data_IF_325372017903
#
_entry.id   IF_325372017903
#
_cell.length_a   1.000
_cell.length_b   1.000
_cell.length_c   1.000
_cell.angle_alpha   90.00
_cell.angle_beta   90.00
_cell.angle_gamma   90.00
#
_symmetry.space_group_name_H-M   'P 1'
#
loop_
_entity.id
_entity.type
_entity.pdbx_description
1 polymer ?
#
# COMPACT_ATOMS: atom_id res chain seq x y z
N UNK A 1 -4.62 27.00 -0.76
CA UNK A 1 -2.58 26.27 -1.37
C UNK A 1 -2.94 25.44 -1.52
N UNK A 2 -3.09 24.18 -0.47
CA UNK A 2 -3.46 22.89 -0.81
C UNK A 2 -4.11 22.20 -1.99
N UNK A 3 -5.59 23.16 -2.24
CA UNK A 3 -6.09 22.50 -3.21
C UNK A 3 -5.42 22.56 -4.59
N UNK A 4 -4.45 23.39 -4.74
CA UNK A 4 -3.63 23.85 -5.94
C UNK A 4 -2.51 22.78 -5.94
N UNK A 5 -1.77 22.57 -5.13
CA UNK A 5 -0.99 21.42 -5.41
C UNK A 5 -1.56 20.27 -5.42
N UNK A 6 -2.54 19.39 -5.00
CA UNK A 6 -3.20 18.17 -5.23
C UNK A 6 -3.56 18.39 -6.94
N UNK A 7 -4.17 19.22 -7.43
CA UNK A 7 -4.42 19.23 -8.44
C UNK A 7 -3.51 19.18 -9.43
N UNK A 8 -2.18 19.75 -9.32
CA UNK A 8 -1.13 19.77 -10.22
C UNK A 8 -0.62 18.33 -10.07
N UNK A 9 -0.59 17.81 -8.58
CA UNK A 9 0.20 16.44 -8.38
C UNK A 9 -1.06 15.35 -9.48
N UNK A 10 -2.12 15.47 -9.08
CA UNK A 10 -3.00 14.52 -9.24
C UNK A 10 -2.83 14.64 -11.42
N UNK A 11 -2.80 15.79 -11.63
CA UNK A 11 -2.47 15.51 -13.43
C UNK A 11 -1.24 15.17 -13.82
N UNK A 12 -0.42 15.19 -13.12
CA UNK A 12 1.05 14.73 -13.41
C UNK A 12 0.99 13.00 -13.18
N UNK A 13 0.77 12.75 -11.63
CA UNK A 13 0.26 11.42 -11.98
C UNK A 13 -0.64 10.86 -12.73
N UNK A 14 -1.62 11.04 -13.02
CA UNK A 14 -2.33 10.29 -13.78
C UNK A 14 -2.30 10.29 -15.09
N UNK A 15 -0.99 11.26 -15.75
CA UNK A 15 -0.51 10.84 -17.10
C UNK A 15 0.16 9.74 -17.34
N UNK A 16 1.28 9.71 -16.00
CA UNK A 16 1.78 8.15 -16.07
C UNK A 16 0.99 6.77 -15.55
N UNK A 17 0.11 6.79 -14.64
CA UNK A 17 -0.71 6.05 -14.45
C UNK A 17 -1.58 5.20 -14.91
N UNK A 18 -2.22 6.46 -16.03
CA UNK A 18 -3.43 5.94 -16.79
C UNK A 18 -3.40 4.85 -17.98
N UNK A 19 -1.97 5.11 -18.66
CA UNK A 19 -1.48 4.58 -19.55
C UNK A 19 -1.17 3.12 -18.99
N UNK A 20 -0.95 2.58 -17.93
CA UNK A 20 -0.53 1.38 -17.35
C UNK A 20 -2.04 0.87 -16.68
N UNK A 21 -2.34 1.43 -16.32
CA UNK A 21 -4.20 0.47 -15.67
C UNK A 21 -4.86 0.44 -17.36
N UNK A 22 -4.58 1.16 -18.23
CA UNK A 22 -5.27 0.93 -19.65
C UNK A 22 -4.58 -0.45 -19.94
N UNK A 23 -3.30 -0.82 -19.82
CA UNK A 23 -2.54 -1.73 -20.27
C UNK A 23 -2.98 -3.08 -19.41
N UNK A 24 -3.71 -2.94 -18.28
CA UNK A 24 -4.12 -4.00 -17.36
C UNK A 24 -5.38 -4.26 -17.87
N UNK A 25 -6.34 -3.47 -18.20
CA UNK A 25 -7.50 -3.62 -18.75
C UNK A 25 -7.47 -4.36 -20.00
N UNK A 26 -6.89 -4.39 -21.23
CA UNK A 26 -6.72 -4.67 -22.28
C UNK A 26 -5.98 -5.84 -21.57
N UNK A 27 -5.28 -6.48 -21.42
CA UNK A 27 -4.93 -7.64 -20.45
C UNK A 27 -5.59 -8.83 -20.28
N UNK A 28 -6.42 -7.82 -19.18
CA UNK A 28 -7.84 -8.49 -18.71
C UNK A 28 -8.25 -9.43 -19.62
N UNK A 29 -8.87 -8.02 -20.60
CA UNK A 29 -10.16 -8.72 -21.94
C UNK A 29 -9.52 -9.50 -22.66
N UNK A 30 -7.78 -9.66 -23.16
CA UNK A 30 -7.44 -10.32 -23.69
C UNK A 30 -7.07 -12.22 -23.27
N UNK A 31 -6.92 -12.28 -22.12
CA UNK A 31 -6.72 -13.03 -21.04
C UNK A 31 -7.99 -14.13 -20.91
N UNK A 32 -9.07 -13.42 -20.88
CA UNK A 32 -10.71 -13.67 -20.65
C UNK A 32 -11.37 -14.32 -22.00
N UNK A 33 -10.80 -13.48 -23.16
CA UNK A 33 -11.30 -13.99 -24.17
C UNK A 33 -10.10 -15.43 -24.69
N UNK A 34 -8.97 -15.30 -24.13
CA UNK A 34 -8.16 -16.47 -24.56
C UNK A 34 -8.49 -17.95 -23.96
N UNK A 35 -9.14 -17.64 -22.65
CA UNK A 35 -9.46 -18.58 -21.72
C UNK A 35 -10.65 -19.10 -22.27
N UNK A 36 -11.74 -18.34 -23.50
CA UNK A 36 -12.96 -18.58 -23.66
C UNK A 36 -13.18 -19.25 -25.02
N UNK A 37 -11.87 -19.33 -25.63
CA UNK A 37 -11.99 -19.78 -27.48
C UNK A 37 -10.97 -21.55 -26.79
N UNK A 38 -11.85 -22.78 -27.17
CA UNK A 38 -11.61 -23.98 -27.63
C UNK A 38 -10.52 -23.94 -28.72
N UNK A 39 -8.82 -23.58 -28.51
CA UNK A 39 -7.36 -23.91 -29.02
C UNK A 39 -7.49 -25.34 -29.23
N UNK A 40 -7.28 -25.90 -30.74
CA UNK A 40 -6.61 -27.34 -30.97
C UNK A 40 -5.35 -27.13 -31.59
N UNK A 41 -5.05 -28.51 -31.16
CA UNK A 41 -3.39 -28.76 -31.61
C UNK A 41 -2.16 -27.65 -31.03
N UNK A 42 -1.43 -27.34 -32.08
CA UNK A 42 -0.29 -26.27 -31.76
C UNK A 42 -1.08 -25.42 -30.77
N UNK A 43 -2.21 -24.35 -30.91
CA UNK A 43 -2.52 -23.09 -30.36
C UNK A 43 -3.36 -23.52 -29.70
N UNK A 44 -3.02 -24.57 -28.84
CA UNK A 44 -3.66 -24.59 -27.22
C UNK A 44 -2.89 -24.00 -25.87
N UNK A 45 -1.19 -23.99 -26.27
CA UNK A 45 -0.62 -23.26 -26.12
C UNK A 45 -0.81 -21.42 -26.03
N UNK A 46 -1.97 -21.13 -26.61
CA UNK A 46 -1.77 -19.33 -26.66
C UNK A 46 -2.79 -19.01 -25.23
N UNK A 47 -3.43 -19.72 -24.64
CA UNK A 47 -4.19 -19.83 -23.06
C UNK A 47 -3.03 -19.12 -22.18
N UNK A 48 -2.20 -20.27 -22.09
CA UNK A 48 -1.50 -20.64 -21.01
C UNK A 48 -0.40 -19.13 -21.10
N UNK A 49 0.68 -18.82 -22.59
CA UNK A 49 0.74 -17.89 -22.59
C UNK A 49 0.05 -16.07 -21.99
N UNK A 50 -1.13 -16.25 -22.86
CA UNK A 50 -1.78 -15.07 -22.29
C UNK A 50 -2.03 -14.63 -20.92
N UNK A 51 -2.11 -15.79 -19.86
CA UNK A 51 -2.32 -15.66 -18.70
C UNK A 51 -1.22 -15.20 -18.14
N UNK A 52 0.12 -15.76 -18.88
CA UNK A 52 1.69 -15.09 -18.02
C UNK A 52 1.46 -14.28 -18.22
N UNK A 53 1.52 -13.67 -19.67
CA UNK A 53 1.43 -11.97 -19.59
C UNK A 53 0.47 -11.17 -18.58
N UNK A 54 -0.54 -11.55 -18.12
CA UNK A 54 -1.87 -11.50 -17.58
C UNK A 54 -0.89 -10.92 -16.18
N UNK A 55 -0.41 -12.25 -15.28
CA UNK A 55 -0.05 -12.37 -14.01
C UNK A 55 1.28 -11.59 -13.83
N UNK A 56 2.34 -11.47 -14.76
CA UNK A 56 3.32 -10.80 -14.94
C UNK A 56 3.02 -8.84 -15.37
N UNK A 57 1.76 -8.98 -15.92
CA UNK A 57 1.08 -7.39 -15.96
C UNK A 57 0.81 -6.51 -14.41
N UNK A 58 -0.16 -7.70 -13.43
CA UNK A 58 -0.79 -7.48 -12.46
C UNK A 58 0.78 -7.12 -11.33
N UNK A 59 2.06 -8.27 -11.58
CA UNK A 59 3.07 -7.65 -10.72
C UNK A 59 3.68 -6.53 -10.92
N UNK A 60 3.47 -6.31 -12.55
CA UNK A 60 4.22 -5.15 -13.14
C UNK A 60 3.59 -3.76 -12.58
N UNK A 61 2.14 -3.72 -11.83
CA UNK A 61 1.48 -2.62 -11.80
C UNK A 61 1.67 -2.50 -10.64
N UNK A 62 1.62 -3.51 -9.38
CA UNK A 62 1.68 -3.20 -8.28
C UNK A 62 3.28 -2.88 -8.23
N UNK A 63 4.34 -3.00 -8.60
CA UNK A 63 5.60 -2.17 -8.42
C UNK A 63 5.88 -1.51 -8.73
N UNK A 64 5.49 -0.99 -10.28
CA UNK A 64 5.64 0.35 -11.19
C UNK A 64 4.89 1.21 -10.26
N UNK A 65 3.59 1.42 -10.20
CA UNK A 65 2.82 1.62 -9.48
C UNK A 65 3.57 2.64 -7.99
N UNK A 66 3.47 2.02 -7.31
CA UNK A 66 4.81 1.78 -5.93
C UNK A 66 6.35 2.91 -6.04
N UNK A 67 6.79 2.44 -7.22
CA UNK A 67 7.97 2.99 -7.76
C UNK A 67 7.36 4.36 -8.55
N UNK A 68 6.89 4.47 -9.37
CA UNK A 68 6.29 6.09 -9.48
C UNK A 68 6.09 6.77 -8.91
N UNK A 69 5.28 6.53 -7.10
CA UNK A 69 5.27 7.06 -5.92
C UNK A 69 5.81 7.83 -5.27
N UNK A 70 7.03 6.88 -4.86
CA UNK A 70 8.63 6.92 -4.17
C UNK A 70 9.40 8.12 -5.07
N UNK A 71 9.15 7.73 -6.73
CA UNK A 71 11.11 8.52 -7.68
C UNK A 71 9.81 9.67 -7.49
N UNK A 72 8.99 9.77 -7.45
CA UNK A 72 7.75 11.57 -7.44
C UNK A 72 8.04 12.28 -6.48
N UNK A 73 8.21 11.77 -5.29
CA UNK A 73 8.49 11.84 -3.70
C UNK A 73 9.73 12.91 -3.82
N UNK A 74 10.67 11.48 -4.06
CA UNK A 74 12.14 12.13 -4.25
C UNK A 74 12.76 12.44 -4.99
N UNK A 75 12.30 12.76 -6.26
CA UNK A 75 12.69 13.88 -7.48
C UNK A 75 11.59 15.20 -7.08
N UNK A 76 11.04 15.47 -6.79
CA UNK A 76 9.85 16.90 -6.52
C UNK A 76 10.41 17.14 -5.00
N UNK A 77 11.06 16.68 -3.93
CA UNK A 77 11.08 17.45 -2.86
C UNK A 77 12.98 16.99 -2.72
N UNK A 78 13.26 16.32 -3.27
CA UNK A 78 14.88 15.60 -2.80
C UNK A 78 16.14 16.35 -3.77
N UNK A 79 15.19 16.78 -5.18
CA UNK A 79 16.47 16.92 -5.88
C UNK A 79 16.22 18.26 -6.42
N UNK A 80 17.28 19.15 -7.74
CA UNK A 80 17.20 20.37 -8.05
C UNK A 80 15.85 20.39 -8.35
N UNK A 81 14.97 20.18 -8.81
CA UNK A 81 13.40 20.29 -8.33
C UNK A 81 12.97 21.05 -7.30
N UNK A 82 13.57 20.39 -5.87
CA UNK A 82 13.21 20.11 -4.09
C UNK A 82 13.18 21.78 -4.26
N UNK A 83 14.57 22.24 -4.70
CA UNK A 83 14.94 23.43 -4.19
C UNK A 83 13.69 24.89 -4.62
N UNK A 84 13.30 24.74 -6.20
CA UNK A 84 11.94 25.39 -6.42
C UNK A 84 10.98 25.23 -5.65
N UNK A 85 10.49 24.42 -5.27
CA UNK A 85 9.33 23.83 -4.15
C UNK A 85 9.59 24.24 -2.71
N UNK A 86 10.27 24.28 -2.22
CA UNK A 86 10.43 25.05 -1.01
C UNK A 86 11.01 26.38 -1.11
N UNK A 87 10.86 26.88 -1.76
CA UNK A 87 10.83 28.37 -2.15
C UNK A 87 9.69 29.02 -2.54
N UNK A 88 8.79 28.36 -2.96
CA UNK A 88 7.48 28.89 -2.70
C UNK A 88 6.77 29.07 -1.66
N UNK A 89 5.77 30.02 -1.12
CA UNK A 89 5.22 30.59 -0.10
C UNK A 89 4.51 29.71 0.41
N UNK A 90 4.96 27.91 0.82
CA UNK A 90 4.43 27.35 0.97
C UNK A 90 4.96 26.29 2.77
N UNK A 91 3.90 25.84 3.13
CA UNK A 91 4.58 25.21 4.23
C UNK A 91 4.87 23.64 3.84
N UNK A 92 6.24 23.10 4.32
CA UNK A 92 6.95 22.11 4.02
C UNK A 92 5.79 20.12 4.31
N UNK A 93 4.96 20.90 5.35
CA UNK A 93 3.71 19.98 5.75
C UNK A 93 2.42 20.04 4.89
N UNK A 94 2.42 20.92 3.84
CA UNK A 94 1.23 21.20 2.77
C UNK A 94 1.64 20.02 1.85
N UNK A 95 3.07 20.11 1.33
CA UNK A 95 3.79 19.44 0.25
C UNK A 95 3.88 17.73 0.15
N UNK A 96 4.17 17.55 1.56
CA UNK A 96 4.12 16.19 2.12
C UNK A 96 2.28 16.01 2.24
N UNK A 97 1.46 16.63 2.51
CA UNK A 97 0.16 16.59 2.88
C UNK A 97 -0.68 16.16 1.52
N UNK A 98 0.02 16.98 0.62
CA UNK A 98 -0.33 16.64 -0.83
C UNK A 98 -0.56 15.62 -1.63
N UNK A 99 1.36 15.05 -1.22
CA UNK A 99 1.84 14.03 -1.96
C UNK A 99 1.33 12.35 -1.30
N UNK A 100 0.97 12.91 0.18
CA UNK A 100 0.68 11.83 0.72
C UNK A 100 -0.82 11.32 0.33
N UNK A 101 -1.79 12.51 -0.07
CA UNK A 101 -2.90 11.95 -0.25
C UNK A 101 -3.14 11.66 -1.71
N UNK A 102 -2.51 12.05 -2.66
CA UNK A 102 -2.45 11.64 -4.13
C UNK A 102 -2.12 10.07 -4.04
N UNK A 103 -1.01 9.84 -3.44
CA UNK A 103 -0.40 8.66 -3.35
C UNK A 103 -1.20 7.62 -2.64
N UNK A 104 -2.55 7.99 -1.75
CA UNK A 104 -3.33 7.07 -0.71
C UNK A 104 -4.42 6.28 -2.10
N UNK A 105 -4.84 8.25 -2.84
CA UNK A 105 -5.95 7.49 -3.80
C UNK A 105 -5.04 6.78 -4.34
N UNK A 106 -4.18 6.75 -5.27
CA UNK A 106 -3.45 5.82 -6.47
C UNK A 106 -3.26 4.53 -5.89
N UNK A 107 -2.78 4.02 -4.76
CA UNK A 107 -2.40 2.88 -4.50
C UNK A 107 -4.43 2.30 -4.03
N UNK A 108 -5.23 2.92 -3.59
CA UNK A 108 -6.53 2.27 -3.39
C UNK A 108 -7.00 2.51 -4.87
N UNK A 109 -6.80 3.17 -5.88
CA UNK A 109 -7.14 2.75 -7.10
C UNK A 109 -6.06 1.69 -7.31
N UNK A 110 -5.22 1.29 -7.60
CA UNK A 110 -4.48 0.28 -7.95
C UNK A 110 -5.25 -1.36 -7.47
N UNK A 111 -5.38 -1.17 -5.95
CA UNK A 111 -5.60 -2.38 -5.57
C UNK A 111 -7.29 -2.88 -6.23
N UNK A 112 -7.91 -1.91 -6.22
CA UNK A 112 -9.42 -2.05 -6.70
C UNK A 112 -9.13 -2.55 -8.46
N UNK A 113 -8.44 -1.78 -9.00
CA UNK A 113 -8.54 -2.02 -10.42
C UNK A 113 -7.69 -3.89 -10.36
N UNK A 114 -6.65 -4.09 -10.18
CA UNK A 114 -5.86 -5.27 -9.33
C UNK A 114 -7.15 -6.38 -9.47
N UNK A 115 -8.34 -6.07 -8.51
CA UNK A 115 -9.55 -7.00 -8.03
C UNK A 115 -10.19 -6.92 -8.96
N UNK A 116 -10.70 -5.82 -9.37
CA UNK A 116 -11.80 -5.86 -10.87
C UNK A 116 -10.94 -6.33 -11.56
N UNK A 117 -9.49 -6.22 -11.70
CA UNK A 117 -9.40 -7.43 -13.29
C UNK A 117 -9.31 -8.62 -12.73
N UNK A 118 -8.72 -9.41 -11.37
CA UNK A 118 -8.44 -10.66 -11.31
C UNK A 118 -10.12 -11.34 -11.06
N UNK A 119 -11.48 -10.42 -11.08
CA UNK A 119 -12.79 -10.79 -10.52
C UNK A 119 -13.27 -10.81 -12.43
N UNK A 120 -12.80 -9.98 -13.11
CA UNK A 120 -12.95 -10.04 -14.51
C UNK A 120 -12.50 -11.18 -15.27
N UNK A 121 -11.22 -11.82 -15.22
CA UNK A 121 -10.96 -13.34 -15.62
C UNK A 121 -11.11 -14.36 -14.98
N UNK A 122 -11.26 -14.55 -13.73
CA UNK A 122 -11.80 -15.71 -12.89
C UNK A 122 -13.21 -16.22 -12.43
N UNK A 123 -13.82 -15.10 -12.44
CA UNK A 123 -15.19 -15.26 -12.03
C UNK A 123 -16.10 -15.65 -13.17
N UNK A 124 -16.81 -16.72 -13.44
CA UNK A 124 -17.45 -17.56 -14.10
C UNK A 124 -18.98 -17.32 -13.35
N UNK A 125 -19.95 -18.09 -13.92
CA UNK A 125 -21.33 -18.13 -13.58
C UNK A 125 -21.47 -19.20 -12.67
N UNK A 126 -20.41 -20.25 -12.98
CA UNK A 126 -20.11 -21.59 -11.62
C UNK A 126 -19.50 -20.89 -10.50
N UNK A 127 -18.62 -20.35 -10.61
CA UNK A 127 -17.61 -19.75 -9.80
C UNK A 127 -17.81 -18.74 -8.55
N UNK A 128 -19.45 -18.22 -9.22
CA UNK A 128 -19.82 -16.70 -8.76
C UNK A 128 -20.69 -17.82 -7.34
N UNK A 129 -20.84 -18.49 -7.49
CA UNK A 129 -22.19 -19.29 -6.76
C UNK A 129 -21.14 -20.13 -5.40
N UNK A 130 -19.99 -20.22 -5.50
CA UNK A 130 -18.65 -20.99 -4.88
C UNK A 130 -17.97 -19.54 -4.24
N UNK A 131 -18.04 -18.43 -4.57
CA UNK A 131 -17.02 -17.46 -4.19
C UNK A 131 -18.57 -16.50 -3.04
N UNK A 132 -19.89 -16.85 -3.06
CA UNK A 132 -20.89 -16.77 -2.22
C UNK A 132 -20.84 -17.02 -1.14
N UNK A 133 -20.53 -18.41 -1.21
CA UNK A 133 -20.61 -19.65 -0.23
C UNK A 133 -19.20 -19.77 0.43
N UNK A 134 -18.36 -19.15 0.34
CA UNK A 134 -16.88 -19.09 0.32
C UNK A 134 -16.94 -17.82 1.75
N UNK A 135 -17.34 -16.63 0.96
CA UNK A 135 -17.75 -15.61 1.78
C UNK A 135 -18.89 -15.74 3.14
N UNK A 136 -19.92 -16.52 2.59
CA UNK A 136 -20.57 -16.86 3.49
C UNK A 136 -20.26 -18.20 5.03
N UNK A 137 -19.05 -18.99 4.16
CA UNK A 137 -18.59 -19.56 5.47
C UNK A 137 -17.62 -18.79 5.92
N UNK A 138 -16.59 -17.89 5.38
CA UNK A 138 -16.23 -16.88 6.11
C UNK A 138 -16.45 -16.46 7.11
N UNK A 139 -17.17 -15.39 6.96
CA UNK A 139 -18.47 -14.69 7.70
C UNK A 139 -18.98 -15.37 8.91
N UNK A 140 -19.64 -16.87 8.64
CA UNK A 140 -20.06 -17.78 9.67
C UNK A 140 -18.81 -18.01 10.61
N UNK A 141 -17.83 -18.54 9.82
CA UNK A 141 -16.34 -19.08 11.07
C UNK A 141 -15.72 -17.77 11.78
N UNK A 142 -15.69 -16.03 10.99
CA UNK A 142 -15.79 -15.55 11.96
C UNK A 142 -16.64 -15.25 12.90
N UNK A 143 -17.98 -15.48 12.79
CA UNK A 143 -19.18 -15.27 13.82
C UNK A 143 -19.00 -16.26 14.68
N UNK A 144 -18.38 -17.30 14.72
CA UNK A 144 -17.88 -18.63 15.61
C UNK A 144 -17.39 -18.17 16.34
N UNK A 145 -15.92 -17.91 15.70
CA UNK A 145 -14.64 -17.90 16.52
C UNK A 145 -14.74 -15.89 17.26
N UNK A 146 -15.53 -15.41 16.90
CA UNK A 146 -15.54 -14.37 17.55
C UNK A 146 -16.38 -13.55 18.45
N UNK A 147 -17.63 -14.80 18.54
CA UNK A 147 -18.76 -14.80 19.69
C UNK A 147 -19.64 -13.49 19.50
N UNK A 148 -20.03 -13.14 20.64
CA UNK A 148 -21.22 -12.12 20.72
C UNK A 148 -20.34 -10.74 20.48
N UNK A 149 -19.30 -10.84 20.45
CA UNK A 149 -18.34 -9.42 20.22
C UNK A 149 -19.21 -8.64 18.74
N UNK A 150 -19.29 -7.16 19.17
CA UNK A 150 -20.06 -6.46 18.20
C UNK A 150 -19.33 -6.44 16.56
N UNK A 151 -19.71 -7.37 16.26
CA UNK A 151 -19.66 -7.41 14.48
C UNK A 151 -19.22 -6.00 13.78
N UNK A 152 -19.79 -4.83 14.27
CA UNK A 152 -19.95 -3.92 13.76
C UNK A 152 -18.47 -3.15 14.33
N UNK A 153 -18.36 -3.36 15.51
CA UNK A 153 -16.97 -2.91 16.00
C UNK A 153 -15.55 -3.22 15.45
N UNK A 154 -15.44 -4.61 14.62
CA UNK A 154 -14.84 -5.35 14.29
C UNK A 154 -14.68 -4.86 12.69
N UNK A 155 -15.35 -4.99 12.67
CA UNK A 155 -15.91 -4.17 10.85
C UNK A 155 -14.93 -2.83 11.18
N UNK A 156 -15.57 -1.80 11.41
CA UNK A 156 -15.27 -0.84 11.71
C UNK A 156 -13.59 -0.98 11.88
N UNK A 157 -12.84 -1.21 13.26
CA UNK A 157 -11.75 -1.35 13.43
C UNK A 157 -10.53 -1.86 12.02
N UNK A 158 -11.36 -2.86 11.56
CA UNK A 158 -10.83 -3.35 10.18
C UNK A 158 -10.58 -2.31 9.37
N UNK A 159 -11.69 -1.66 8.88
CA UNK A 159 -11.59 -0.56 7.71
C UNK A 159 -10.42 0.52 7.96
N UNK A 160 -10.45 0.95 9.50
CA UNK A 160 -9.30 1.91 10.24
C UNK A 160 -8.32 1.63 9.91
N UNK A 161 -7.66 -0.18 10.27
CA UNK A 161 -6.81 -0.64 10.13
C UNK A 161 -6.21 -0.68 8.89
N UNK A 162 -6.96 -0.95 7.88
CA UNK A 162 -6.70 -0.46 6.70
C UNK A 162 -6.18 0.76 6.05
N UNK A 163 -6.87 1.64 6.81
CA UNK A 163 -6.66 2.91 6.08
C UNK A 163 -5.75 3.43 7.08
N UNK A 164 -5.47 3.12 8.10
CA UNK A 164 -4.05 3.52 9.01
C UNK A 164 -2.79 2.93 8.47
N UNK A 165 -2.86 1.49 7.64
CA UNK A 165 -1.89 0.90 7.13
C UNK A 165 -1.10 1.63 5.72
N UNK A 166 -2.45 2.22 4.97
CA UNK A 166 -2.28 2.57 3.59
C UNK A 166 -1.23 3.70 3.91
N UNK A 167 -1.74 4.44 5.16
CA UNK A 167 -0.97 5.93 5.76
C UNK A 167 0.47 5.60 5.78
N UNK A 168 0.80 4.43 6.64
CA UNK A 168 1.61 4.13 7.27
C UNK A 168 3.21 3.20 6.08
N UNK A 169 2.25 2.88 5.04
CA UNK A 169 3.21 2.40 4.20
C UNK A 169 4.01 2.98 3.08
N UNK A 170 2.68 4.52 3.41
CA UNK A 170 3.55 5.75 2.53
C UNK A 170 4.72 6.69 3.34
N UNK A 171 4.28 6.83 4.72
CA UNK A 171 4.99 7.39 5.38
C UNK A 171 6.29 6.51 5.80
N UNK A 172 6.47 5.60 6.20
CA UNK A 172 7.43 4.65 6.68
C UNK A 172 8.46 5.33 5.30
N UNK A 173 7.76 5.04 4.27
CA UNK A 173 9.19 5.57 3.01
C UNK A 173 9.44 7.12 2.49
N UNK A 174 8.60 7.83 2.94
CA UNK A 174 8.86 9.42 3.15
C UNK A 174 10.00 9.54 4.17
N UNK A 175 9.60 9.09 5.27
CA UNK A 175 10.50 8.89 6.63
C UNK A 175 11.50 8.39 6.13
N UNK A 176 12.02 7.48 5.48
CA UNK A 176 13.40 6.61 4.81
C UNK A 176 14.06 7.59 3.72
N UNK A 177 13.80 8.26 3.19
CA UNK A 177 13.77 8.86 2.00
C UNK A 177 14.64 10.17 3.07
N UNK A 178 13.59 10.77 3.78
CA UNK A 178 14.22 12.08 4.98
C UNK A 178 15.53 11.86 5.07
N UNK A 179 15.67 10.91 5.87
CA UNK A 179 16.83 10.13 6.81
C UNK A 179 17.77 9.91 5.85
N UNK A 180 17.72 9.31 4.63
CA UNK A 180 18.35 8.97 2.99
C UNK A 180 19.27 10.67 3.13
N UNK A 181 18.77 11.62 3.43
CA UNK A 181 18.88 13.03 2.43
C UNK A 181 20.29 12.95 3.91
N UNK A 182 20.27 12.77 5.07
CA UNK A 182 21.62 13.38 5.81
C UNK A 182 22.70 12.66 5.63
N UNK A 183 22.99 11.75 4.75
CA UNK A 183 24.39 11.42 4.51
C UNK A 183 24.79 11.95 3.23
N UNK A 184 26.03 12.19 3.60
CA UNK A 184 26.66 12.99 2.60
C UNK A 184 26.84 12.54 1.10
N UNK A 185 26.43 11.58 0.92
CA UNK A 185 27.10 10.95 -0.51
C UNK A 185 25.53 10.13 -1.03
N UNK A 186 26.12 8.73 -0.54
CA UNK A 186 24.68 7.47 -1.35
C UNK A 186 23.79 7.52 -0.53
N UNK A 187 22.77 9.05 -0.71
CA UNK A 187 21.66 9.23 -0.48
C UNK A 187 20.58 8.56 -0.43
N UNK A 188 20.59 7.81 -1.91
CA UNK A 188 19.50 6.61 -1.94
C UNK A 188 20.18 5.32 -1.50
N UNK A 189 21.05 5.18 -1.33
CA UNK A 189 21.49 4.06 -0.53
C UNK A 189 21.20 4.21 0.82
N UNK A 190 21.15 5.24 1.58
CA UNK A 190 20.82 5.28 2.89
C UNK A 190 19.33 5.41 2.79
N UNK A 191 18.77 6.14 1.91
CA UNK A 191 17.45 5.70 1.92
C UNK A 191 16.96 4.27 2.19
N UNK A 192 17.52 3.64 1.69
CA UNK A 192 16.86 2.26 1.15
C UNK A 192 17.55 1.46 2.44
N UNK A 193 18.84 1.77 2.93
CA UNK A 193 19.00 1.15 4.47
C UNK A 193 18.37 2.08 5.39
N UNK A 194 17.61 3.01 5.90
CA UNK A 194 16.89 3.47 6.32
C UNK A 194 15.58 2.80 6.49
N UNK A 195 15.45 2.40 5.44
CA UNK A 195 14.03 1.68 4.99
C UNK A 195 13.96 0.11 6.07
N UNK A 196 15.20 -0.52 5.46
CA UNK A 196 15.30 -1.63 5.98
C UNK A 196 15.51 -1.86 7.85
N UNK A 197 15.81 -0.53 7.85
CA UNK A 197 16.51 -0.49 9.59
C UNK A 197 15.47 -0.44 10.07
N UNK A 198 14.55 0.83 9.67
CA UNK A 198 12.68 1.27 10.12
C UNK A 198 12.17 -0.13 10.27
N UNK A 199 11.77 -0.60 9.26
CA UNK A 199 10.95 -1.60 9.02
C UNK A 199 11.27 -2.32 9.86
N UNK A 200 12.73 -3.24 9.67
CA UNK A 200 13.02 -4.03 11.43
C UNK A 200 12.59 -3.97 12.87
N UNK A 201 13.06 -2.55 12.56
CA UNK A 201 12.69 -2.13 14.15
C UNK A 201 11.36 -2.29 14.48
N UNK A 202 10.31 -1.60 13.26
CA UNK A 202 8.67 -1.99 13.69
C UNK A 202 8.57 -3.52 14.10
N UNK A 203 8.82 -4.16 13.17
CA UNK A 203 8.29 -5.49 13.29
C UNK A 203 8.81 -6.14 14.55
N UNK A 204 10.12 -5.76 14.97
CA UNK A 204 10.84 -6.55 16.51
C UNK A 204 9.94 -6.19 17.25
N UNK A 205 9.06 -4.31 17.20
CA UNK A 205 8.59 -4.02 18.36
C UNK A 205 7.27 -4.51 18.67
N UNK A 206 6.21 -4.54 17.10
CA UNK A 206 5.15 -5.39 16.98
C UNK A 206 5.55 -7.07 17.95
N UNK A 207 6.08 -7.62 17.83
CA UNK A 207 6.31 -8.83 17.50
C UNK A 207 6.74 -9.14 19.38
N UNK A 208 7.24 -8.25 19.74
CA UNK A 208 7.67 -8.03 21.16
C UNK A 208 6.40 -8.24 21.93
N UNK A 209 5.93 -6.88 21.48
CA UNK A 209 4.49 -6.46 22.00
C UNK A 209 3.37 -7.59 21.97
N UNK A 210 3.14 -8.45 20.98
CA UNK A 210 2.07 -9.87 21.02
C UNK A 210 2.95 -10.57 22.02
N UNK A 211 4.23 -10.82 22.07
CA UNK A 211 4.82 -11.62 22.98
C UNK A 211 4.72 -11.62 24.29
N UNK A 212 5.09 -10.37 24.29
CA UNK A 212 4.68 -10.01 26.22
C UNK A 212 2.98 -10.04 26.41
N UNK A 213 2.46 -9.55 25.36
CA UNK A 213 1.09 -9.99 25.76
C UNK A 213 0.55 -11.23 25.72
N UNK A 214 0.65 -12.15 25.09
CA UNK A 214 0.92 -13.51 25.10
C UNK A 214 1.46 -14.04 26.76
N UNK A 215 2.52 -13.80 26.94
CA UNK A 215 2.95 -14.21 28.42
C UNK A 215 1.82 -13.53 29.38
N UNK A 216 1.35 -12.40 29.39
CA UNK A 216 -0.02 -11.28 30.69
C UNK A 216 -0.81 -12.14 30.43
N UNK A 217 -1.46 -12.94 29.46
CA UNK A 217 -2.60 -13.48 29.00
C UNK A 217 -2.21 -15.17 29.40
N UNK A 218 -1.30 -15.92 29.65
CA UNK A 218 -0.92 -17.03 29.64
C UNK A 218 -1.67 -17.82 28.39
N UNK A 219 -1.55 -16.96 27.29
CA UNK A 219 -1.53 -17.46 26.03
C UNK A 219 -0.11 -17.59 24.79
N UNK A 220 0.01 -18.31 23.92
CA UNK A 220 1.37 -18.35 22.93
C UNK A 220 0.67 -17.10 22.14
N UNK A 221 1.82 -16.86 21.18
CA UNK A 221 1.77 -16.20 20.54
C UNK A 221 1.36 -15.94 19.30
N UNK A 222 0.52 -17.18 18.58
CA UNK A 222 -0.34 -18.01 17.46
C UNK A 222 -1.74 -17.46 18.58
N UNK A 223 -1.68 -18.19 19.57
CA UNK A 223 -3.24 -18.05 19.88
C UNK A 223 -3.44 -16.28 20.27
N UNK A 224 -2.68 -15.52 20.69
CA UNK A 224 -3.03 -14.07 20.83
C UNK A 224 -3.20 -13.18 19.48
N UNK A 225 -2.60 -13.76 18.70
CA UNK A 225 -2.26 -13.25 16.95
C UNK A 225 -3.52 -13.29 16.64
N UNK A 226 -3.91 -14.28 17.08
CA UNK A 226 -5.47 -14.84 16.44
C UNK A 226 -6.29 -14.58 17.05
N UNK A 227 -6.46 -13.42 17.53
CA UNK A 227 -7.59 -12.78 18.35
C UNK A 227 -7.31 -11.10 17.77
N UNK A 228 -7.89 -10.98 16.64
CA UNK A 228 -8.69 -9.70 16.20
C UNK A 228 -8.89 -8.74 17.16
N UNK A 229 -9.73 -9.21 18.37
CA UNK A 229 -10.52 -8.23 19.08
C UNK A 229 -8.91 -7.49 19.91
N UNK A 230 -7.61 -8.31 19.78
CA UNK A 230 -6.57 -7.82 20.61
C UNK A 230 -5.69 -7.24 19.76
N UNK A 231 -5.62 -7.84 18.70
CA UNK A 231 -4.72 -7.37 17.41
C UNK A 231 -4.84 -6.31 16.86
N UNK A 232 -6.14 -6.14 16.56
CA UNK A 232 -7.00 -4.86 15.68
C UNK A 232 -6.47 -3.59 16.46
N UNK A 233 -7.01 -3.53 17.54
CA UNK A 233 -6.60 -2.05 18.53
C UNK A 233 -5.06 -1.96 18.92
N UNK A 234 -4.47 -3.05 19.77
CA UNK A 234 -2.95 -2.52 19.22
C UNK A 234 -2.41 -2.36 18.18
N UNK A 235 -2.90 -2.96 17.35
CA UNK A 235 -1.88 -2.15 16.01
C UNK A 235 -2.27 -1.39 15.48
N UNK A 236 -4.10 -0.74 15.76
CA UNK A 236 -4.18 0.57 15.41
C UNK A 236 -3.07 1.63 16.11
N UNK A 237 -3.33 1.83 17.67
CA UNK A 237 -2.56 2.83 18.54
C UNK A 237 -1.43 2.44 18.30
N UNK A 238 -0.46 0.88 17.93
CA UNK A 238 1.01 1.61 17.44
C UNK A 238 1.42 1.88 16.44
N UNK A 239 0.01 1.73 15.51
CA UNK A 239 0.60 2.63 13.75
C UNK A 239 0.44 3.68 14.01
N UNK A 240 -0.94 4.38 14.47
CA UNK A 240 -0.92 5.91 14.91
C UNK A 240 0.20 6.80 15.52
N UNK A 241 0.69 5.64 16.43
CA UNK A 241 2.22 6.27 16.96
C UNK A 241 3.53 6.60 15.86
N UNK A 242 3.39 5.35 15.63
CA UNK A 242 4.39 5.49 14.19
C UNK A 242 4.50 6.36 13.31
N UNK A 243 2.99 6.49 12.59
CA UNK A 243 2.63 7.27 11.83
C UNK A 243 2.99 8.61 12.06
N UNK A 244 2.35 9.25 13.50
CA UNK A 244 3.06 10.78 14.02
C UNK A 244 4.45 10.70 13.84
N UNK A 245 5.32 9.71 14.83
CA UNK A 245 6.51 9.44 14.43
C UNK A 245 7.49 9.81 13.09
N UNK A 246 6.71 9.69 12.15
CA UNK A 246 7.48 9.22 10.54
C UNK A 246 7.28 10.51 9.84
N UNK A 247 5.65 10.93 10.16
CA UNK A 247 5.22 11.99 10.00
C UNK A 247 6.13 13.87 10.39
N UNK A 248 5.96 13.63 11.79
CA UNK A 248 6.69 14.26 12.42
C UNK A 248 8.61 14.36 11.90
N UNK A 249 9.03 13.11 11.99
CA UNK A 249 10.24 13.57 11.26
C UNK A 249 10.25 13.68 9.80
N UNK A 250 9.76 13.22 9.24
CA UNK A 250 9.95 13.60 8.07
C UNK A 250 9.49 15.28 7.67
N UNK A 251 8.60 15.79 9.03
CA UNK A 251 8.61 17.28 8.52
C UNK A 251 10.09 18.10 9.44
N UNK A 252 10.43 17.43 10.00
CA UNK A 252 11.30 17.80 11.02
C UNK A 252 12.44 18.15 10.42
N UNK A 253 12.56 17.31 9.45
CA UNK A 253 14.12 16.88 8.59
C UNK A 253 13.83 18.14 7.36
N UNK A 254 12.95 18.19 6.87
CA UNK A 254 12.52 19.37 5.90
C UNK A 254 12.34 20.64 6.53
N UNK A 255 12.02 21.03 7.48
CA UNK A 255 12.46 22.12 7.84
C UNK A 255 13.95 22.93 8.66
N UNK A 256 14.33 22.15 9.21
CA UNK A 256 15.86 21.84 9.39
C UNK A 256 16.91 21.39 9.02
N UNK A 257 16.71 20.60 7.75
CA UNK A 257 18.07 19.52 7.66
C UNK A 257 18.30 19.60 6.54
N UNK A 258 17.38 20.13 5.49
CA UNK A 258 17.22 20.01 4.37
C UNK A 258 19.13 19.94 3.54
N UNK A 259 19.57 19.34 3.15
CA UNK A 259 21.13 19.62 2.66
C UNK A 259 20.51 19.10 1.13
N UNK A 260 20.09 20.10 0.51
CA UNK A 260 19.72 20.35 -1.28
C UNK A 260 21.12 19.71 -2.38
N UNK A 261 22.39 20.14 -1.54
CA UNK A 261 23.61 20.04 -2.55
C UNK A 261 24.04 18.78 -2.67
#
# INVERSE_FOLDING_TARGET
MLGKLLKHEFKATARLLLPIYLVLFVLTIVDRIALSIDFRGALNVIPGFATMAYVISIVTIAVVSLVIIVLRFYKNLMTDEGYLMFTLPVKPSQLINSKLLVSMFWNLVSFLLIIASLLGVFLTRERFGLLKDGIRMVLNEMGKEFGTFNMTLLTIEFIVLVIIALINNILIIYASIAVGQLFNGHKVLGSFAAYIGISTVLQIVVTVALITLGALFHKSFEEISALPQIVFPLTIGFTIIANGLFYWGTNFIFNRKLNLE
#
